data_IF_862649678236
#
_entry.id   IF_862649678236
#
_cell.length_a   1.000
_cell.length_b   1.000
_cell.length_c   1.000
_cell.angle_alpha   90.00
_cell.angle_beta   90.00
_cell.angle_gamma   90.00
#
_symmetry.space_group_name_H-M   'P 1'
#
loop_
_entity.id
_entity.type
_entity.pdbx_description
1 polymer ?
#
# COMPACT_ATOMS: atom_id res chain seq x y z
N UNK A 1 -10.69 -68.97 -33.30
CA UNK A 1 -11.60 -68.43 -33.40
C UNK A 1 -10.80 -67.48 -31.71
N UNK A 2 -9.75 -66.29 -31.85
CA UNK A 2 -9.36 -66.00 -30.57
C UNK A 2 -9.63 -64.20 -31.39
N UNK A 3 -10.37 -64.26 -30.19
CA UNK A 3 -10.75 -62.12 -30.70
C UNK A 3 -9.75 -61.36 -29.18
N UNK A 4 -8.62 -61.05 -30.13
CA UNK A 4 -7.59 -60.37 -29.03
C UNK A 4 -8.29 -59.13 -29.01
N UNK A 5 -7.91 -58.46 -27.18
CA UNK A 5 -8.58 -57.17 -26.96
C UNK A 5 -7.71 -55.87 -27.89
N UNK A 6 -8.47 -55.03 -28.53
CA UNK A 6 -8.06 -54.05 -29.40
C UNK A 6 -6.85 -52.96 -28.08
N UNK A 7 -5.86 -53.18 -27.61
CA UNK A 7 -5.81 -52.65 -27.25
C UNK A 7 -4.87 -50.82 -27.54
N UNK A 8 -6.21 -49.98 -27.62
CA UNK A 8 -5.81 -48.96 -28.47
C UNK A 8 -4.73 -47.85 -27.79
N UNK A 9 -3.30 -48.25 -28.52
CA UNK A 9 -2.20 -47.57 -28.40
C UNK A 9 -2.52 -46.35 -27.92
N UNK A 10 -2.92 -45.85 -26.75
CA UNK A 10 -2.74 -44.04 -26.88
C UNK A 10 -1.19 -43.29 -27.23
N UNK A 11 -1.28 -43.20 -28.11
CA UNK A 11 0.09 -42.62 -28.24
C UNK A 11 0.52 -40.91 -27.75
N UNK A 12 1.44 -41.29 -26.92
CA UNK A 12 2.22 -40.50 -26.20
C UNK A 12 2.60 -38.97 -26.52
N UNK A 13 1.48 -38.30 -26.68
CA UNK A 13 2.09 -36.62 -27.19
C UNK A 13 2.59 -36.18 -27.94
N UNK A 14 2.03 -35.24 -29.25
CA UNK A 14 2.47 -34.97 -29.94
C UNK A 14 2.49 -33.18 -29.72
N UNK A 15 1.82 -32.78 -28.47
CA UNK A 15 1.33 -31.59 -27.94
C UNK A 15 2.85 -31.03 -27.93
N UNK A 16 3.07 -29.68 -29.11
CA UNK A 16 3.67 -28.74 -28.91
C UNK A 16 3.43 -27.42 -29.45
N UNK A 17 3.79 -26.40 -28.63
CA UNK A 17 3.35 -24.70 -28.27
C UNK A 17 3.77 -24.56 -29.95
N UNK A 18 2.27 -24.12 -30.08
CA UNK A 18 1.89 -23.82 -31.64
C UNK A 18 2.02 -24.43 -32.71
N UNK A 19 1.30 -25.93 -32.60
CA UNK A 19 1.35 -27.08 -33.67
C UNK A 19 0.10 -26.62 -34.17
N UNK A 20 -1.11 -26.41 -33.57
CA UNK A 20 -2.35 -25.70 -34.11
C UNK A 20 -2.30 -23.87 -34.29
N UNK A 21 -1.83 -23.96 -35.37
CA UNK A 21 -2.27 -22.61 -36.22
C UNK A 21 -3.85 -21.90 -35.81
N UNK A 22 -3.70 -20.87 -36.24
CA UNK A 22 -5.18 -20.30 -35.64
C UNK A 22 -5.97 -20.82 -36.82
N UNK A 23 -6.79 -21.62 -36.65
CA UNK A 23 -8.04 -21.79 -37.50
C UNK A 23 -8.83 -21.29 -36.71
N UNK A 24 -9.24 -19.82 -37.78
CA UNK A 24 -9.82 -18.62 -37.08
C UNK A 24 -11.36 -18.53 -37.46
N UNK A 25 -12.07 -20.51 -36.97
CA UNK A 25 -13.13 -19.86 -36.92
C UNK A 25 -13.70 -20.50 -35.17
N UNK A 26 -14.06 -19.50 -34.68
CA UNK A 26 -14.43 -19.60 -33.50
C UNK A 26 -14.15 -18.53 -32.16
N UNK A 27 -12.72 -18.65 -32.44
CA UNK A 27 -11.81 -17.40 -31.70
C UNK A 27 -12.40 -16.17 -32.29
N UNK A 28 -13.14 -15.34 -32.33
CA UNK A 28 -13.41 -13.93 -32.77
C UNK A 28 -13.18 -13.84 -30.96
N UNK A 29 -11.42 -12.76 -30.97
CA UNK A 29 -11.68 -11.64 -30.02
C UNK A 29 -12.74 -11.38 -29.88
N UNK A 30 -13.77 -10.89 -29.04
CA UNK A 30 -13.95 -10.15 -28.43
C UNK A 30 -13.52 -8.99 -28.17
N UNK A 31 -13.60 -8.09 -28.87
CA UNK A 31 -13.36 -6.47 -28.41
C UNK A 31 -13.23 -6.17 -27.04
N UNK A 32 -12.16 -6.80 -26.06
CA UNK A 32 -11.96 -6.37 -24.74
C UNK A 32 -13.09 -5.34 -24.64
N UNK A 33 -14.11 -5.06 -23.68
CA UNK A 33 -14.65 -4.05 -23.20
C UNK A 33 -13.40 -2.72 -23.01
N UNK A 34 -13.23 -1.75 -23.01
CA UNK A 34 -12.64 -0.90 -22.56
C UNK A 34 -12.23 -0.87 -20.63
N UNK A 35 -10.96 -0.65 -20.25
CA UNK A 35 -10.81 -1.09 -18.95
C UNK A 35 -11.86 -0.39 -17.64
N UNK A 36 -12.81 -0.58 -16.84
CA UNK A 36 -13.50 0.47 -16.00
C UNK A 36 -12.34 1.48 -15.69
N UNK A 37 -12.94 2.79 -15.02
CA UNK A 37 -12.34 3.46 -14.30
C UNK A 37 -11.33 2.97 -13.38
N UNK A 38 -9.87 3.35 -13.22
CA UNK A 38 -9.16 2.84 -11.89
C UNK A 38 -9.62 3.57 -10.49
N UNK A 39 -10.51 5.38 -10.60
CA UNK A 39 -10.87 6.22 -9.99
C UNK A 39 -9.33 6.59 -8.88
N UNK A 40 -9.29 6.56 -7.59
CA UNK A 40 -8.24 6.81 -6.69
C UNK A 40 -6.88 6.17 -7.30
N UNK A 41 -7.11 4.84 -7.70
CA UNK A 41 -5.85 3.64 -7.56
C UNK A 41 -5.19 4.37 -8.65
N UNK A 42 -5.94 5.04 -10.09
CA UNK A 42 -5.31 6.14 -11.20
C UNK A 42 -3.85 6.48 -10.15
N UNK A 43 -3.74 6.68 -9.08
CA UNK A 43 -2.53 7.51 -8.63
C UNK A 43 -1.68 6.14 -8.05
N UNK A 44 -2.06 5.19 -8.09
CA UNK A 44 -0.83 3.78 -7.99
C UNK A 44 0.07 3.56 -9.14
N UNK A 45 -1.08 3.95 -10.47
CA UNK A 45 -0.59 3.28 -11.48
C UNK A 45 1.03 4.09 -12.17
N UNK A 46 1.25 3.42 -12.93
CA UNK A 46 2.35 4.08 -13.67
C UNK A 46 2.18 5.35 -14.77
N UNK A 47 2.84 6.30 -14.65
CA UNK A 47 2.56 7.52 -15.33
C UNK A 47 3.05 7.81 -16.99
N UNK A 48 2.68 8.08 -17.80
CA UNK A 48 2.71 8.03 -19.27
C UNK A 48 3.64 6.60 -19.59
N UNK A 49 4.78 6.49 -20.07
CA UNK A 49 5.17 5.01 -20.90
C UNK A 49 6.51 4.17 -19.64
N UNK A 50 6.44 4.27 -18.38
CA UNK A 50 6.96 3.62 -17.30
C UNK A 50 6.20 2.34 -16.76
N UNK A 51 6.91 1.40 -16.67
CA UNK A 51 6.74 0.36 -16.33
C UNK A 51 5.95 0.15 -15.00
N UNK A 52 6.55 0.92 -14.17
CA UNK A 52 6.35 0.92 -13.03
C UNK A 52 6.46 2.14 -12.42
N UNK A 53 6.04 3.05 -11.02
CA UNK A 53 5.63 3.29 -10.18
C UNK A 53 6.44 3.18 -9.18
N UNK A 54 7.00 3.65 -8.59
CA UNK A 54 7.43 3.20 -7.28
C UNK A 54 7.59 4.28 -6.01
N UNK A 55 7.10 3.89 -5.00
CA UNK A 55 7.10 4.54 -3.68
C UNK A 55 8.28 4.11 -2.80
N UNK A 56 9.01 5.33 -2.00
CA UNK A 56 9.68 4.90 -0.97
C UNK A 56 9.15 5.75 0.73
N UNK A 57 9.85 5.14 1.25
CA UNK A 57 9.49 5.57 2.36
C UNK A 57 9.44 5.20 3.83
N UNK A 58 9.00 6.23 4.36
CA UNK A 58 9.62 5.37 6.20
C UNK A 58 8.51 5.60 6.92
N UNK A 59 8.33 4.67 8.52
CA UNK A 59 7.36 4.26 9.25
C UNK A 59 7.16 3.51 10.31
N UNK A 60 6.71 3.52 11.10
CA UNK A 60 6.20 2.82 12.43
C UNK A 60 5.74 1.68 12.69
N UNK A 61 6.51 0.78 13.01
CA UNK A 61 4.82 -0.92 13.07
C UNK A 61 5.59 -1.31 14.65
N UNK A 62 4.48 -1.84 15.07
CA UNK A 62 4.05 -2.46 16.62
C UNK A 62 3.62 -3.83 16.24
N UNK A 63 4.39 -4.71 16.66
CA UNK A 63 3.73 -6.20 16.29
C UNK A 63 4.21 -6.94 18.00
N UNK A 64 2.70 -7.51 18.62
CA UNK A 64 3.07 -8.58 19.58
C UNK A 64 3.03 -9.70 18.66
N UNK A 65 4.37 -10.30 19.35
CA UNK A 65 4.71 -11.48 19.05
C UNK A 65 4.44 -12.67 20.12
N UNK A 66 3.64 -13.94 19.96
CA UNK A 66 3.64 -14.96 20.17
C UNK A 66 5.00 -15.42 20.99
N UNK A 67 5.42 -15.58 22.49
CA UNK A 67 6.80 -16.69 22.83
C UNK A 67 6.33 -17.39 23.60
N UNK A 68 7.43 -18.55 23.36
CA UNK A 68 7.52 -19.79 24.04
C UNK A 68 9.15 -19.84 24.58
N UNK A 69 9.28 -19.47 25.67
CA UNK A 69 10.68 -19.19 26.46
C UNK A 69 11.06 -20.37 27.07
N UNK A 70 9.95 -21.63 27.23
CA UNK A 70 10.93 -22.69 27.48
C UNK A 70 11.52 -23.47 26.28
N UNK A 71 10.78 -23.08 24.66
CA UNK A 71 11.48 -23.73 23.36
C UNK A 71 12.53 -22.87 22.78
N UNK A 72 12.06 -21.31 22.29
CA UNK A 72 12.87 -20.65 22.02
C UNK A 72 12.80 -19.19 22.05
N UNK A 73 13.18 -18.86 23.47
CA UNK A 73 13.59 -17.90 24.07
C UNK A 73 14.23 -16.73 23.16
N UNK A 74 13.47 -15.74 23.35
CA UNK A 74 13.40 -14.41 22.52
C UNK A 74 14.95 -13.66 23.12
N UNK A 75 15.63 -13.61 22.01
CA UNK A 75 16.81 -12.75 22.92
C UNK A 75 16.68 -11.27 22.99
N UNK A 76 15.97 -10.86 23.77
CA UNK A 76 15.73 -9.30 24.29
C UNK A 76 16.98 -7.97 24.80
N UNK A 77 18.47 -8.73 24.64
CA UNK A 77 19.01 -7.83 25.19
C UNK A 77 19.47 -7.34 26.95
N UNK A 78 18.69 -7.98 27.27
CA UNK A 78 19.04 -7.76 28.81
C UNK A 78 17.55 -8.52 29.64
N UNK A 79 17.06 -8.30 30.51
CA UNK A 79 16.55 -9.28 31.79
C UNK A 79 14.90 -8.45 31.52
N UNK A 80 13.72 -9.56 31.59
CA UNK A 80 12.52 -8.68 31.30
C UNK A 80 12.02 -10.00 32.48
N UNK A 81 11.43 -8.93 33.39
CA UNK A 81 10.71 -9.64 34.85
C UNK A 81 9.18 -8.54 35.19
N UNK A 82 8.96 -7.81 34.13
CA UNK A 82 7.88 -7.39 34.33
C UNK A 82 6.56 -8.28 33.00
N UNK A 83 5.76 -8.16 33.48
CA UNK A 83 4.46 -8.65 32.33
C UNK A 83 4.52 -10.18 32.45
N UNK A 84 3.34 -10.74 31.37
CA UNK A 84 3.54 -12.48 31.24
C UNK A 84 4.71 -12.24 29.86
N UNK A 85 5.03 -13.59 30.13
CA UNK A 85 6.74 -13.93 29.22
C UNK A 85 5.76 -14.85 28.04
N UNK A 86 4.78 -15.08 27.27
CA UNK A 86 4.01 -15.32 26.52
C UNK A 86 3.57 -14.43 25.39
N UNK A 87 4.32 -13.39 25.38
CA UNK A 87 4.43 -12.42 24.06
C UNK A 87 5.78 -11.55 23.99
N UNK A 88 5.60 -10.87 23.11
CA UNK A 88 6.94 -9.70 22.74
C UNK A 88 6.30 -8.76 22.03
N UNK A 89 6.11 -7.65 22.71
CA UNK A 89 6.03 -6.22 21.86
C UNK A 89 6.93 -5.65 21.16
N UNK A 90 7.33 -6.04 19.67
CA UNK A 90 8.05 -5.74 19.15
C UNK A 90 8.32 -4.15 18.59
N UNK A 91 9.25 -3.52 18.23
CA UNK A 91 8.75 -2.19 17.68
C UNK A 91 9.76 -2.20 16.63
N UNK A 92 9.35 -1.69 15.47
CA UNK A 92 10.57 -1.37 14.52
C UNK A 92 10.15 0.01 13.85
N UNK A 93 11.34 0.93 13.67
CA UNK A 93 11.23 1.76 12.85
C UNK A 93 11.48 1.21 11.32
N UNK A 94 10.73 1.78 10.30
CA UNK A 94 10.59 1.29 9.20
C UNK A 94 11.22 1.65 8.01
N UNK A 95 11.96 1.28 6.90
CA UNK A 95 11.84 1.84 5.68
C UNK A 95 11.24 0.53 4.73
N UNK A 96 10.72 1.23 3.79
CA UNK A 96 9.17 0.56 2.69
C UNK A 96 9.71 0.85 1.06
N UNK A 97 9.44 -0.19 0.63
CA UNK A 97 9.54 -0.02 -1.00
C UNK A 97 7.97 -0.59 -1.46
N UNK A 98 7.51 0.79 -1.78
CA UNK A 98 6.10 0.08 -2.62
C UNK A 98 5.96 0.22 -4.22
N UNK A 99 6.08 -0.80 -4.80
CA UNK A 99 6.03 -0.94 -6.43
C UNK A 99 4.95 -1.20 -7.22
N UNK A 100 4.16 -0.25 -7.98
CA UNK A 100 2.79 -0.31 -8.50
C UNK A 100 3.36 -0.97 -9.80
N UNK A 101 2.94 -1.51 -10.39
CA UNK A 101 2.86 -2.33 -12.49
C UNK A 101 1.76 -1.89 -13.48
N UNK A 102 1.90 -1.63 -14.41
CA UNK A 102 0.94 -1.07 -14.75
C UNK A 102 -0.27 -2.03 -14.59
N UNK A 103 -1.44 -1.11 -14.96
CA UNK A 103 -3.01 -1.59 -14.99
C UNK A 103 -3.08 -3.26 -15.54
N UNK A 104 -3.68 -3.93 -14.70
CA UNK A 104 -4.15 -4.97 -15.69
C UNK A 104 -4.90 -5.17 -16.86
N UNK A 105 -6.14 -3.30 -17.30
CA UNK A 105 -6.66 -3.24 -17.75
C UNK A 105 -8.30 -4.44 -17.82
N UNK A 106 -8.95 -4.66 -18.39
CA UNK A 106 -10.19 -5.32 -18.53
C UNK A 106 -10.01 -6.75 -17.60
N UNK A 107 -10.50 -7.09 -16.90
CA UNK A 107 -10.64 -7.94 -16.01
C UNK A 107 -11.48 -8.78 -16.07
N UNK A 108 -11.93 -9.75 -16.90
CA UNK A 108 -13.28 -10.25 -16.80
C UNK A 108 -13.93 -10.88 -15.61
N UNK A 109 -15.38 -10.96 -15.23
CA UNK A 109 -15.80 -11.71 -14.13
C UNK A 109 -17.08 -12.16 -14.12
N UNK A 110 -17.36 -13.32 -14.12
CA UNK A 110 -18.68 -13.70 -14.49
C UNK A 110 -20.14 -13.81 -14.06
N UNK A 111 -20.74 -12.91 -14.33
CA UNK A 111 -22.30 -13.03 -13.77
C UNK A 111 -22.73 -14.65 -13.97
N UNK A 112 -24.10 -14.60 -13.31
CA UNK A 112 -24.30 -16.07 -12.88
C UNK A 112 -25.90 -15.64 -12.74
N UNK A 113 -26.70 -16.65 -14.04
CA UNK A 113 -28.17 -16.34 -13.88
C UNK A 113 -28.47 -15.28 -14.78
N UNK A 114 -30.38 -14.60 -14.28
CA UNK A 114 -31.02 -13.75 -14.85
C UNK A 114 -30.97 -12.27 -14.14
N UNK A 115 -29.48 -12.60 -13.01
CA UNK A 115 -29.36 -11.83 -12.25
C UNK A 115 -28.57 -10.81 -12.32
N UNK A 116 -27.24 -11.11 -12.68
CA UNK A 116 -26.13 -10.08 -13.41
C UNK A 116 -25.67 -10.58 -14.83
N UNK A 117 -25.18 -9.65 -15.41
CA UNK A 117 -24.19 -10.16 -16.89
C UNK A 117 -22.59 -10.06 -16.22
N UNK A 118 -21.96 -10.41 -17.36
CA UNK A 118 -20.51 -10.18 -16.75
C UNK A 118 -19.73 -8.86 -16.50
N UNK A 119 -18.98 -8.47 -15.55
CA UNK A 119 -18.45 -7.37 -15.26
C UNK A 119 -16.86 -7.22 -15.34
N UNK A 120 -16.75 -6.42 -16.21
CA UNK A 120 -15.10 -6.11 -15.81
C UNK A 120 -14.94 -5.14 -14.73
N UNK A 121 -13.10 -5.91 -14.21
CA UNK A 121 -12.94 -4.85 -13.36
C UNK A 121 -11.79 -4.12 -13.94
N UNK A 122 -11.17 -3.25 -12.88
CA UNK A 122 -9.69 -3.10 -13.32
C UNK A 122 -8.68 -3.24 -11.89
N UNK A 123 -7.45 -2.74 -12.21
CA UNK A 123 -6.76 -3.08 -10.80
C UNK A 123 -5.15 -2.43 -10.91
N UNK A 124 -4.34 -2.74 -10.07
CA UNK A 124 -2.70 -2.49 -10.04
C UNK A 124 -2.33 -2.78 -9.56
N UNK A 125 -1.55 -4.05 -10.03
CA UNK A 125 -1.13 -5.01 -9.20
C UNK A 125 0.13 -4.33 -8.49
N UNK A 126 1.02 -4.80 -7.45
CA UNK A 126 2.12 -4.29 -6.76
C UNK A 126 2.89 -5.10 -6.05
N UNK A 127 4.02 -4.40 -5.49
CA UNK A 127 4.46 -5.52 -5.00
C UNK A 127 5.38 -4.49 -3.30
N UNK A 128 4.98 -4.88 -1.73
CA UNK A 128 5.44 -4.08 -0.78
C UNK A 128 6.84 -4.96 -0.55
N UNK A 129 7.66 -4.02 0.42
CA UNK A 129 8.86 -4.66 0.88
C UNK A 129 9.64 -3.49 1.75
N UNK A 130 9.60 -4.28 3.14
CA UNK A 130 9.78 -3.84 4.27
C UNK A 130 10.81 -4.20 4.91
N UNK A 131 11.92 -3.49 5.23
CA UNK A 131 12.99 -3.45 6.24
C UNK A 131 12.55 -2.99 7.90
N UNK A 132 13.09 -3.32 9.00
CA UNK A 132 13.59 -2.49 10.62
C UNK A 132 14.83 -2.03 9.60
N UNK A 133 14.96 -0.68 10.42
CA UNK A 133 15.77 -0.20 10.08
C UNK A 133 15.89 0.74 11.31
N UNK A 134 15.51 -0.31 12.97
CA UNK A 134 15.59 0.79 14.41
C UNK A 134 17.08 0.76 14.67
N UNK A 135 18.00 -0.48 13.89
CA UNK A 135 19.28 -0.38 13.49
C UNK A 135 19.91 -0.28 12.42
N UNK A 136 19.96 1.25 11.88
CA UNK A 136 20.28 1.36 10.43
C UNK A 136 21.60 1.24 9.55
N UNK A 137 22.44 0.73 10.85
CA UNK A 137 23.88 0.27 10.58
C UNK A 137 23.71 -1.60 9.79
N UNK A 138 22.41 -2.08 10.03
CA UNK A 138 21.99 -3.64 10.15
C UNK A 138 20.38 -3.68 9.58
N UNK A 139 20.73 -3.01 8.31
CA UNK A 139 18.73 -2.87 8.08
C UNK A 139 18.50 -4.76 7.92
N UNK A 140 17.57 -5.03 8.82
CA UNK A 140 16.78 -6.35 8.05
C UNK A 140 15.31 -6.20 7.20
N UNK A 141 15.62 -7.03 6.60
CA UNK A 141 14.02 -7.72 5.94
C UNK A 141 12.72 -8.11 6.53
N UNK A 142 11.48 -7.43 7.18
CA UNK A 142 10.85 -8.41 7.98
C UNK A 142 9.29 -8.66 7.39
N UNK A 143 9.19 -7.58 5.91
CA UNK A 143 7.99 -8.23 5.32
C UNK A 143 8.07 -7.86 3.84
N UNK A 144 7.22 -8.63 2.94
CA UNK A 144 7.37 -8.82 1.55
C UNK A 144 6.26 -9.35 1.34
N UNK A 145 5.23 -8.53 0.49
CA UNK A 145 4.19 -8.62 0.13
C UNK A 145 3.69 -8.67 -1.19
N UNK A 146 3.36 -9.28 -2.16
CA UNK A 146 2.98 -9.29 -3.60
C UNK A 146 1.29 -9.22 -3.29
N UNK A 147 0.56 -8.32 -4.08
CA UNK A 147 -0.70 -8.09 -3.97
C UNK A 147 -1.58 -7.52 -5.26
N UNK A 148 -2.78 -7.26 -5.53
CA UNK A 148 -3.23 -6.36 -6.23
C UNK A 148 -4.19 -5.16 -5.92
N UNK A 149 -4.40 -3.97 -5.93
CA UNK A 149 -5.36 -3.48 -6.04
C UNK A 149 -6.83 -3.54 -7.07
N UNK A 150 -7.91 -3.95 -6.82
CA UNK A 150 -8.94 -3.71 -8.04
C UNK A 150 -9.89 -2.69 -7.83
N UNK A 151 -10.65 -1.91 -8.88
CA UNK A 151 -11.51 -1.38 -8.77
C UNK A 151 -12.58 -2.09 -9.39
N UNK A 152 -13.80 -2.26 -8.43
CA UNK A 152 -14.97 -2.84 -8.77
C UNK A 152 -16.21 -2.08 -9.57
N UNK A 153 -16.47 -2.24 -10.48
CA UNK A 153 -17.57 -1.01 -10.84
C UNK A 153 -19.06 -1.10 -9.71
N UNK A 154 -19.80 -0.20 -10.08
CA UNK A 154 -21.16 -0.56 -9.45
C UNK A 154 -21.64 -1.71 -10.18
N UNK A 155 -22.44 -2.91 -8.90
CA UNK A 155 -23.07 -3.85 -9.49
C UNK A 155 -24.61 -4.03 -8.62
N UNK A 156 -25.60 -4.56 -9.64
CA UNK A 156 -26.87 -4.62 -9.45
C UNK A 156 -27.29 -5.71 -7.80
N UNK A 157 -26.74 -6.88 -8.39
CA UNK A 157 -26.54 -7.90 -7.57
C UNK A 157 -25.66 -8.39 -6.91
N UNK A 158 -24.63 -8.01 -5.79
CA UNK A 158 -25.41 -7.53 -4.93
C UNK A 158 -25.45 -5.82 -4.98
N UNK A 159 -26.33 -5.14 -4.66
CA UNK A 159 -26.47 -3.90 -4.76
C UNK A 159 -25.64 -3.11 -4.29
N UNK A 160 -24.42 -2.42 -5.01
CA UNK A 160 -23.43 -2.19 -4.52
C UNK A 160 -22.74 -0.75 -5.18
N UNK A 161 -22.26 0.52 -4.73
CA UNK A 161 -21.31 1.48 -5.55
C UNK A 161 -20.66 0.75 -6.26
N UNK A 162 -19.37 1.92 -6.94
CA UNK A 162 -17.90 1.48 -6.79
C UNK A 162 -17.39 1.04 -5.39
N UNK A 163 -16.92 -0.12 -5.39
CA UNK A 163 -15.95 -0.58 -4.60
C UNK A 163 -14.68 -0.86 -5.05
N UNK A 164 -13.58 -1.09 -3.58
CA UNK A 164 -12.41 -0.95 -3.78
C UNK A 164 -11.86 -2.67 -3.41
N UNK A 165 -11.09 -3.36 -3.85
CA UNK A 165 -10.62 -4.30 -2.88
C UNK A 165 -9.12 -4.31 -3.13
N UNK A 166 -8.04 -4.80 -1.95
CA UNK A 166 -6.58 -5.64 -2.15
C UNK A 166 -7.18 -6.51 -2.13
N UNK A 167 -6.22 -7.41 -2.34
CA UNK A 167 -5.76 -9.34 -2.19
C UNK A 167 -3.92 -9.01 -2.23
N UNK A 168 -3.67 -9.65 -1.21
CA UNK A 168 -2.27 -9.65 -0.95
C UNK A 168 -2.17 -11.07 -0.19
N UNK A 169 -0.43 -11.79 -0.38
CA UNK A 169 -0.33 -12.97 0.04
C UNK A 169 1.19 -12.34 0.88
N UNK A 170 1.06 -13.25 1.98
CA UNK A 170 2.25 -12.59 3.07
C UNK A 170 2.82 -13.77 3.40
N UNK A 171 4.51 -14.15 3.14
CA UNK A 171 5.02 -15.37 3.17
C UNK A 171 5.53 -15.59 4.42
N UNK A 172 4.71 -15.05 5.86
CA UNK A 172 4.72 -15.47 7.16
C UNK A 172 3.38 -16.46 7.06
N UNK A 173 2.38 -16.93 6.29
CA UNK A 173 1.41 -17.54 6.18
C UNK A 173 -0.25 -17.30 5.87
N UNK A 174 -0.47 -16.27 5.86
CA UNK A 174 -1.64 -15.33 5.52
C UNK A 174 -1.95 -15.13 4.60
N UNK A 175 -2.94 -14.90 3.89
CA UNK A 175 -3.60 -13.86 2.71
C UNK A 175 -4.68 -13.31 2.78
N UNK A 176 -5.14 -12.22 2.23
CA UNK A 176 -6.04 -11.41 2.63
C UNK A 176 -6.79 -11.16 1.58
N UNK A 177 -7.91 -10.66 2.04
CA UNK A 177 -8.86 -9.78 0.42
C UNK A 177 -9.56 -9.10 1.75
N UNK A 178 -9.01 -7.93 1.25
CA UNK A 178 -9.59 -6.40 1.81
C UNK A 178 -10.70 -5.84 1.04
N UNK A 179 -11.93 -5.35 1.23
CA UNK A 179 -12.86 -4.14 0.66
C UNK A 179 -13.09 -3.02 1.23
N UNK A 180 -13.49 -2.64 0.33
CA UNK A 180 -14.19 -0.85 0.73
C UNK A 180 -14.45 -0.04 -0.08
N UNK A 181 -14.53 1.54 0.00
CA UNK A 181 -14.91 2.90 -0.60
C UNK A 181 -13.91 3.58 -1.07
N UNK A 182 -13.78 4.58 -1.41
CA UNK A 182 -13.69 5.79 -1.66
C UNK A 182 -14.68 6.83 -1.16
N UNK A 183 -14.60 7.67 -0.49
CA UNK A 183 -15.04 8.51 -0.34
C UNK A 183 -14.56 9.86 -1.52
N UNK A 184 -15.42 10.66 -1.43
CA UNK A 184 -15.20 12.19 -2.43
C UNK A 184 -13.81 13.02 -1.84
N UNK A 185 -13.12 13.41 -2.85
CA UNK A 185 -11.91 13.70 -2.35
C UNK A 185 -12.36 15.08 -1.92
N UNK A 186 -11.41 15.19 -0.62
CA UNK A 186 -11.14 16.76 0.38
C UNK A 186 -10.01 17.54 0.32
N UNK A 187 -10.53 18.78 0.05
CA UNK A 187 -9.16 19.66 -0.37
C UNK A 187 -8.23 20.04 1.16
N UNK A 188 -7.02 19.82 0.91
CA UNK A 188 -6.50 19.95 2.35
C UNK A 188 -5.98 18.77 2.68
N UNK A 189 -5.32 18.29 3.72
CA UNK A 189 -4.76 17.69 4.98
C UNK A 189 -6.29 16.84 5.24
N UNK A 190 -5.67 15.29 5.30
CA UNK A 190 -6.89 14.44 6.18
C UNK A 190 -6.77 14.73 7.51
N UNK A 191 -7.98 14.18 8.55
CA UNK A 191 -8.30 14.09 9.60
C UNK A 191 -7.40 12.64 10.10
N UNK A 192 -6.80 12.24 10.85
CA UNK A 192 -5.80 11.51 11.23
C UNK A 192 -6.07 10.88 12.52
N UNK A 193 -7.28 10.06 12.94
CA UNK A 193 -7.73 9.61 13.92
C UNK A 193 -6.20 8.70 14.75
N UNK A 194 -6.27 8.69 15.99
CA UNK A 194 -5.56 7.54 17.04
C UNK A 194 -6.11 6.64 16.54
N UNK A 195 -4.88 5.79 16.75
CA UNK A 195 -4.94 4.30 16.41
C UNK A 195 -4.40 3.68 17.76
N UNK A 196 -5.13 2.71 18.30
CA UNK A 196 -3.78 1.80 19.90
C UNK A 196 -3.94 0.73 19.65
N UNK A 197 -2.94 0.42 20.07
CA UNK A 197 -2.46 -0.97 20.06
C UNK A 197 -2.45 -1.72 21.24
N UNK A 198 -3.32 -1.21 22.34
CA UNK A 198 -3.70 -2.11 23.31
C UNK A 198 -5.10 -3.53 23.13
N UNK A 199 -3.95 -4.46 23.67
CA UNK A 199 -5.09 -6.43 23.49
C UNK A 199 -6.03 -5.77 24.11
N UNK A 200 -7.01 -6.79 23.55
CA UNK A 200 -8.29 -6.96 23.79
C UNK A 200 -8.37 -8.29 24.58
N UNK A 201 -9.12 -8.62 25.78
CA UNK A 201 -9.28 -10.11 25.88
C UNK A 201 -10.18 -10.98 25.65
N UNK A 202 -10.28 -11.54 24.58
CA UNK A 202 -11.30 -12.62 23.92
C UNK A 202 -12.19 -12.90 24.99
N UNK A 203 -12.11 -13.38 26.37
CA UNK A 203 -13.55 -13.51 26.86
C UNK A 203 -14.20 -12.81 27.45
N UNK A 204 -13.94 -11.48 27.61
CA UNK A 204 -14.56 -10.44 28.16
C UNK A 204 -14.83 -9.30 27.43
N UNK A 205 -14.45 -9.12 26.03
CA UNK A 205 -13.88 -8.22 25.21
C UNK A 205 -13.20 -6.94 25.81
N UNK A 206 -12.66 -6.51 26.97
CA UNK A 206 -11.87 -5.47 27.48
C UNK A 206 -10.36 -5.32 27.41
N UNK A 207 -9.97 -3.85 27.04
CA UNK A 207 -8.69 -3.95 26.80
C UNK A 207 -7.71 -4.43 28.05
N UNK A 208 -6.97 -4.51 27.90
CA UNK A 208 -5.63 -5.28 28.45
C UNK A 208 -3.88 -4.54 28.52
N UNK A 209 -4.02 -3.58 28.92
CA UNK A 209 -2.29 -2.77 29.08
C UNK A 209 -1.14 -3.57 29.21
N UNK A 210 -0.10 -3.83 28.42
CA UNK A 210 1.08 -4.28 28.84
C UNK A 210 2.32 -3.00 29.76
N UNK A 211 2.69 -3.40 30.31
CA UNK A 211 3.89 -3.24 30.68
C UNK A 211 4.72 -2.85 29.45
N UNK A 212 4.89 -3.64 28.72
CA UNK A 212 6.18 -3.65 27.26
C UNK A 212 5.46 -2.50 26.80
N UNK A 213 4.13 -1.57 26.88
CA UNK A 213 3.25 -0.85 26.26
C UNK A 213 4.16 0.87 26.64
N UNK A 214 5.25 0.69 28.00
CA UNK A 214 5.11 2.11 28.44
C UNK A 214 7.04 2.33 28.26
N UNK A 215 7.29 3.23 27.47
CA UNK A 215 8.59 3.60 26.89
C UNK A 215 9.87 3.40 27.74
N UNK A 216 9.47 4.38 29.01
CA UNK A 216 10.33 4.24 30.47
C UNK A 216 10.76 2.59 31.05
N UNK A 217 10.02 1.80 30.65
CA UNK A 217 10.12 1.01 31.63
C UNK A 217 11.07 -0.54 30.65
N UNK A 218 11.99 -0.23 30.63
CA UNK A 218 13.16 -1.48 30.41
C UNK A 218 13.25 -2.64 30.53
N UNK A 219 11.99 -3.30 31.58
CA UNK A 219 12.89 -4.44 31.94
C UNK A 219 11.45 -5.34 31.54
N UNK A 220 11.01 -5.16 30.79
CA UNK A 220 9.79 -5.96 29.74
C UNK A 220 9.79 -6.82 28.83
N UNK A 221 8.91 -7.63 28.62
CA UNK A 221 9.23 -7.84 27.26
C UNK A 221 8.89 -7.17 25.53
N UNK A 222 9.83 -6.44 25.43
CA UNK A 222 9.67 -5.85 24.37
C UNK A 222 11.19 -5.58 23.71
N UNK A 223 10.74 -5.58 22.64
CA UNK A 223 11.98 -5.51 21.65
C UNK A 223 12.08 -3.91 20.39
N UNK A 224 12.88 -3.26 20.97
CA UNK A 224 14.43 -3.00 21.84
C UNK A 224 13.62 -2.82 23.10
N UNK A 225 14.27 -3.42 24.14
CA UNK A 225 13.90 -3.14 25.47
C UNK A 225 14.55 -1.85 26.11
N UNK A 226 15.70 -1.22 25.50
CA UNK A 226 16.43 0.06 25.72
C UNK A 226 16.33 0.82 24.70
N UNK A 227 15.23 1.68 24.71
CA UNK A 227 14.77 2.96 24.04
C UNK A 227 16.00 3.95 23.84
N UNK A 228 17.48 4.20 24.27
CA UNK A 228 18.04 5.23 24.81
C UNK A 228 18.70 5.49 23.69
N UNK A 229 18.50 6.48 22.76
CA UNK A 229 19.12 6.95 21.33
C UNK A 229 18.47 6.46 20.02
N UNK A 230 16.97 5.90 20.25
CA UNK A 230 16.13 5.19 19.17
C UNK A 230 14.79 6.29 19.30
N UNK A 231 14.47 7.02 18.21
CA UNK A 231 13.77 7.95 18.39
C UNK A 231 12.11 7.78 18.23
N UNK A 232 11.94 6.16 19.15
CA UNK A 232 10.57 6.09 19.72
C UNK A 232 10.35 6.25 20.97
N UNK A 233 9.17 7.27 21.11
CA UNK A 233 8.54 7.94 22.01
C UNK A 233 7.43 7.30 22.26
N UNK A 234 6.86 7.66 23.61
CA UNK A 234 5.51 7.08 24.25
C UNK A 234 4.47 7.55 23.76
N UNK A 235 4.31 8.75 22.88
CA UNK A 235 3.11 9.29 21.98
C UNK A 235 3.15 8.43 20.90
N UNK A 236 3.79 7.83 20.21
CA UNK A 236 4.55 6.76 19.01
C UNK A 236 3.55 5.53 19.78
N UNK A 237 3.88 5.11 20.82
CA UNK A 237 3.31 3.80 21.46
C UNK A 237 2.23 3.85 21.82
N UNK A 238 1.46 4.81 22.22
CA UNK A 238 -0.36 5.55 22.60
C UNK A 238 -0.92 5.46 21.34
N UNK A 239 -0.17 5.90 20.49
CA UNK A 239 -0.76 6.50 19.06
C UNK A 239 0.21 6.39 17.54
N UNK A 240 0.47 5.06 17.25
CA UNK A 240 1.15 5.16 15.93
C UNK A 240 1.12 5.82 14.68
N UNK A 241 -0.22 6.67 14.77
CA UNK A 241 -0.72 7.80 13.72
C UNK A 241 -0.40 8.85 13.96
N UNK A 242 0.67 9.24 15.38
CA UNK A 242 1.56 10.34 15.71
C UNK A 242 2.32 10.71 14.57
N UNK A 243 2.82 9.15 14.03
CA UNK A 243 4.08 9.56 13.38
C UNK A 243 3.69 10.34 11.54
N UNK A 244 2.33 10.10 11.37
CA UNK A 244 1.74 10.30 10.29
C UNK A 244 1.34 11.60 10.49
N UNK A 245 0.69 12.36 11.34
CA UNK A 245 0.14 13.63 11.65
C UNK A 245 1.29 14.75 11.77
N UNK A 246 2.68 13.97 12.67
CA UNK A 246 3.84 14.25 12.70
C UNK A 246 4.26 15.01 11.12
N UNK A 247 4.69 14.35 10.36
CA UNK A 247 4.73 14.50 8.54
C UNK A 247 4.05 15.44 8.39
N UNK A 248 2.48 15.74 7.85
CA UNK A 248 1.52 16.69 7.77
C UNK A 248 2.11 17.87 7.95
N UNK A 249 3.33 18.23 9.74
CA UNK A 249 3.22 19.25 10.08
C UNK A 249 4.40 19.53 8.95
N UNK A 250 4.18 21.28 8.25
CA UNK A 250 4.92 21.95 7.63
C UNK A 250 4.93 21.58 6.21
N UNK A 251 3.98 20.45 5.95
CA UNK A 251 3.77 20.21 4.48
C UNK A 251 2.58 20.87 4.51
N UNK A 252 1.92 21.47 2.56
CA UNK A 252 1.10 22.09 2.38
C UNK A 252 0.38 20.80 1.13
N UNK A 253 -0.60 20.00 2.06
CA UNK A 253 -1.28 19.62 1.37
C UNK A 253 -2.72 20.18 0.78
N UNK A 254 -2.64 19.99 -0.83
CA UNK A 254 -3.91 20.74 -1.68
C UNK A 254 -5.06 19.60 -1.83
N UNK A 255 -4.78 18.58 -2.24
CA UNK A 255 -5.77 17.54 -1.81
C UNK A 255 -5.90 16.14 -1.48
N UNK A 256 -6.62 15.52 -0.99
CA UNK A 256 -6.57 13.78 -0.39
C UNK A 256 -7.59 13.23 -0.77
N UNK A 257 -7.52 12.02 -1.42
CA UNK A 257 -7.97 11.04 -1.96
C UNK A 257 -8.03 10.13 -1.12
N UNK A 258 -9.34 9.00 -0.30
CA UNK A 258 -8.57 8.20 0.64
C UNK A 258 -9.55 6.92 0.29
N UNK A 259 -8.67 5.77 0.56
CA UNK A 259 -9.10 4.50 0.07
C UNK A 259 -9.33 4.01 1.68
N UNK A 260 -10.46 3.38 1.78
CA UNK A 260 -10.85 2.66 3.26
C UNK A 260 -10.92 1.22 3.03
N UNK A 261 -10.31 -0.07 3.51
CA UNK A 261 -10.71 -1.30 3.41
C UNK A 261 -10.21 -1.84 4.37
N UNK A 262 -10.96 -3.17 4.52
CA UNK A 262 -11.40 -4.01 5.53
C UNK A 262 -11.14 -5.22 5.47
N UNK A 263 -10.99 -6.30 5.55
CA UNK A 263 -11.29 -7.72 5.76
C UNK A 263 -12.66 -8.37 6.11
N UNK A 264 -13.25 -7.28 7.00
CA UNK A 264 -14.13 -7.44 7.55
C UNK A 264 -15.21 -6.12 7.84
N UNK A 265 -15.57 -5.36 6.69
CA UNK A 265 -15.91 -4.00 6.46
C UNK A 265 -17.04 -3.82 7.12
N UNK A 266 -17.21 -3.30 8.35
CA UNK A 266 -18.75 -2.80 9.73
C UNK A 266 -19.02 -1.90 8.65
N UNK A 267 -20.39 -2.13 9.01
CA UNK A 267 -21.19 -1.44 8.22
C UNK A 267 -21.51 0.47 9.01
N UNK A 268 -21.92 1.47 8.60
CA UNK A 268 -22.53 1.10 6.86
C UNK A 268 -20.78 2.13 6.16
N UNK A 269 -20.74 1.87 4.92
CA UNK A 269 -21.45 1.08 4.03
C UNK A 269 -22.00 -0.50 4.13
N UNK A 270 -23.20 -0.88 3.71
CA UNK A 270 -23.07 -2.67 4.40
C UNK A 270 -22.22 -3.68 3.34
N UNK A 271 -21.49 -3.21 2.92
CA UNK A 271 -20.02 -3.97 2.29
C UNK A 271 -20.03 -5.06 2.79
N UNK A 272 -19.76 -6.26 2.14
CA UNK A 272 -19.80 -7.59 2.49
C UNK A 272 -18.64 -8.10 1.71
N UNK A 273 -18.37 -9.46 2.50
CA UNK A 273 -16.99 -10.33 1.77
C UNK A 273 -15.74 -9.81 2.39
N UNK A 274 -14.56 -10.57 1.37
CA UNK A 274 -13.22 -10.56 1.90
C UNK A 274 -13.27 -11.49 3.26
N UNK A 275 -11.88 -11.42 3.70
CA UNK A 275 -11.24 -11.99 4.48
C UNK A 275 -9.81 -12.20 4.94
N UNK A 276 -9.34 -12.92 5.69
CA UNK A 276 -7.98 -13.73 6.03
C UNK A 276 -7.99 -15.03 6.10
N UNK A 277 -7.11 -15.62 5.40
CA UNK A 277 -6.85 -17.19 5.64
C UNK A 277 -5.01 -17.39 5.78
N UNK A 278 -5.35 -17.86 6.59
CA UNK A 278 -3.92 -18.57 7.33
C UNK A 278 -3.71 -19.89 7.00
N UNK A 279 -2.36 -20.41 7.18
CA UNK A 279 -1.69 -21.60 7.34
C UNK A 279 -2.10 -22.93 9.15
N UNK A 280 -1.85 -23.14 8.83
CA UNK A 280 -1.66 -24.52 9.55
C UNK A 280 -1.83 -24.11 10.98
N UNK A 281 0.01 -23.69 10.46
CA UNK A 281 0.60 -23.47 12.21
C UNK A 281 0.11 -22.07 12.72
N UNK A 282 -0.35 -20.88 12.37
CA UNK A 282 -1.13 -19.94 12.32
C UNK A 282 -2.47 -19.79 13.55
N UNK A 283 -3.43 -21.41 12.65
CA UNK A 283 -4.42 -20.99 13.18
C UNK A 283 -4.70 -22.15 14.48
N UNK A 284 -3.41 -23.05 14.61
CA UNK A 284 -3.21 -23.90 15.80
C UNK A 284 -4.11 -24.95 15.87
N UNK A 285 -4.37 -25.13 16.97
CA UNK A 285 -5.13 -26.36 17.33
C UNK A 285 -6.85 -26.02 17.47
N UNK A 286 -7.73 -26.47 16.41
CA UNK A 286 -8.50 -26.08 16.81
C UNK A 286 -9.80 -26.86 17.60
N UNK A 287 -8.93 -27.48 18.65
CA UNK A 287 -10.49 -27.88 19.94
C UNK A 287 -10.51 -26.59 20.58
N UNK A 288 -12.01 -26.05 20.38
CA UNK A 288 -12.75 -25.54 21.24
C UNK A 288 -13.01 -25.26 22.34
N UNK A 289 -12.22 -26.42 23.15
CA UNK A 289 -12.18 -26.41 24.41
C UNK A 289 -10.33 -25.91 24.88
N UNK A 290 -9.64 -26.04 24.04
CA UNK A 290 -8.67 -25.23 24.28
C UNK A 290 -7.89 -24.44 22.78
N UNK A 291 -7.94 -23.34 22.61
CA UNK A 291 -7.83 -22.94 21.57
C UNK A 291 -6.22 -22.72 21.68
N UNK A 292 -5.07 -22.92 20.65
CA UNK A 292 -4.09 -22.55 21.14
C UNK A 292 -3.62 -22.27 19.15
N UNK A 293 -3.69 -21.05 18.88
CA UNK A 293 -3.58 -20.79 18.29
C UNK A 293 -2.03 -19.96 18.35
N UNK A 294 -1.30 -19.70 17.18
CA UNK A 294 0.00 -19.11 17.58
C UNK A 294 0.17 -18.02 16.84
N UNK A 295 -0.78 -17.57 16.23
CA UNK A 295 -0.91 -16.01 15.76
C UNK A 295 -1.93 -16.27 14.58
N UNK A 296 -3.19 -16.53 14.62
CA UNK A 296 -4.26 -16.35 13.92
C UNK A 296 -5.00 -15.08 13.70
N UNK A 297 -4.28 -14.27 12.26
CA UNK A 297 -4.80 -13.33 11.90
C UNK A 297 -6.01 -13.67 11.57
N UNK A 298 -6.63 -12.62 12.69
CA UNK A 298 -8.31 -12.60 12.28
C UNK A 298 -9.27 -11.33 11.00
N UNK A 299 -8.77 -10.47 11.42
CA UNK A 299 -8.98 -9.23 10.58
C UNK A 299 -7.48 -8.04 10.16
N UNK A 300 -7.89 -7.20 9.30
CA UNK A 300 -7.32 -6.43 8.48
C UNK A 300 -8.09 -5.20 8.23
N UNK A 301 -7.67 -4.09 8.79
CA UNK A 301 -8.49 -2.60 8.56
C UNK A 301 -7.38 -2.22 7.96
N UNK A 302 -7.11 -1.25 6.44
CA UNK A 302 -6.53 -0.59 6.29
C UNK A 302 -7.17 1.16 5.87
N UNK A 303 -6.22 2.16 5.97
CA UNK A 303 -6.54 3.70 5.56
C UNK A 303 -5.55 3.95 4.49
N UNK A 304 -5.42 4.28 3.19
CA UNK A 304 -4.50 5.22 2.61
C UNK A 304 -4.86 6.24 2.20
N UNK A 305 -4.16 7.23 2.35
CA UNK A 305 -4.47 8.43 2.36
C UNK A 305 -3.56 8.81 0.97
N UNK A 306 -4.09 9.67 0.07
CA UNK A 306 -3.49 10.08 -1.48
C UNK A 306 -3.23 11.30 -1.31
N UNK A 307 -2.30 11.92 -1.19
CA UNK A 307 -2.00 13.72 -1.24
C UNK A 307 -1.29 14.09 -2.14
N UNK A 308 -1.79 15.15 -2.55
CA UNK A 308 -0.77 16.08 -3.50
C UNK A 308 -0.37 17.06 -2.74
N UNK A 309 0.65 17.22 -2.28
CA UNK A 309 1.52 17.96 -1.78
C UNK A 309 1.78 19.39 -2.56
N UNK A 310 1.86 20.39 -2.18
CA UNK A 310 2.97 21.32 -2.83
C UNK A 310 4.23 21.75 -1.83
N UNK A 311 4.98 22.14 -2.28
CA UNK A 311 6.38 22.69 -2.12
C UNK A 311 6.81 23.53 -2.78
N UNK A 312 7.71 24.34 -2.73
CA UNK A 312 8.78 24.99 -3.34
C UNK A 312 10.15 24.58 -3.91
N UNK A 313 10.75 24.56 -5.24
CA UNK A 313 12.06 23.93 -5.25
C UNK A 313 12.62 25.57 -5.74
N UNK A 314 14.26 26.02 -5.78
CA UNK A 314 14.94 26.46 -6.63
C UNK A 314 15.57 25.61 -7.40
N UNK A 315 15.29 26.20 -8.73
CA UNK A 315 15.88 25.79 -10.02
C UNK A 315 16.88 26.29 -9.92
N UNK A 316 18.68 26.05 -10.59
CA UNK A 316 19.39 26.69 -10.49
C UNK A 316 19.78 27.25 -11.79
N UNK A 317 20.54 28.12 -12.29
CA UNK A 317 20.74 28.79 -13.65
C UNK A 317 21.31 27.70 -14.94
N UNK A 318 20.28 27.92 -16.12
CA UNK A 318 20.51 26.70 -17.00
C UNK A 318 20.03 27.32 -18.58
N UNK A 319 20.47 26.72 -19.35
CA UNK A 319 19.67 27.22 -20.59
C UNK A 319 18.34 26.48 -21.12
N UNK A 320 17.66 27.17 -21.76
CA UNK A 320 16.94 26.95 -22.26
C UNK A 320 17.07 25.46 -23.09
N UNK A 321 16.29 24.36 -22.63
CA UNK A 321 15.99 22.89 -22.83
C UNK A 321 17.08 22.16 -21.90
N UNK A 322 17.78 22.93 -21.43
CA UNK A 322 18.51 22.40 -20.79
C UNK A 322 17.73 21.08 -19.27
N UNK A 323 18.05 20.20 -19.02
CA UNK A 323 17.37 19.69 -17.58
C UNK A 323 18.03 19.05 -16.46
N UNK A 324 17.60 19.70 -15.04
CA UNK A 324 18.10 19.52 -13.93
C UNK A 324 17.50 18.42 -13.24
N UNK A 325 17.82 17.69 -12.00
CA UNK A 325 17.05 17.81 -10.87
C UNK A 325 17.60 18.13 -9.80
N UNK A 326 16.12 18.33 -9.29
CA UNK A 326 16.00 19.54 -8.15
C UNK A 326 15.82 18.29 -6.85
N UNK A 327 16.42 18.65 -5.74
CA UNK A 327 15.99 18.16 -4.57
C UNK A 327 14.85 18.87 -3.49
N UNK A 328 13.70 18.49 -3.65
CA UNK A 328 12.46 19.18 -2.74
C UNK A 328 13.57 19.56 -1.00
N UNK A 329 12.27 20.08 -0.34
CA UNK A 329 12.62 20.62 1.36
C UNK A 329 12.39 19.71 2.39
N UNK A 330 12.25 18.17 1.81
CA UNK A 330 11.55 17.24 2.36
C UNK A 330 10.80 17.45 3.72
N UNK A 331 10.07 18.66 4.08
CA UNK A 331 10.02 18.94 4.64
C UNK A 331 10.33 18.86 6.54
N UNK A 332 11.76 19.09 6.24
CA UNK A 332 12.56 18.94 7.26
C UNK A 332 12.82 17.61 7.97
N UNK A 333 12.86 16.77 7.03
CA UNK A 333 12.64 14.94 7.19
C UNK A 333 13.87 14.70 5.55
N UNK A 334 14.69 13.54 6.30
CA UNK A 334 15.39 12.99 5.42
C UNK A 334 14.32 11.81 4.04
N UNK A 335 13.12 11.98 4.53
CA UNK A 335 12.10 11.82 3.09
C UNK A 335 11.66 13.16 1.99
N UNK A 336 12.31 13.26 1.53
CA UNK A 336 12.63 14.45 -0.15
C UNK A 336 12.27 13.75 -1.60
N UNK A 337 11.41 14.31 -1.70
CA UNK A 337 11.14 14.15 -3.48
C UNK A 337 12.36 15.38 -4.02
N UNK A 338 12.81 14.09 -5.41
CA UNK A 338 13.39 14.96 -6.40
C UNK A 338 12.61 15.21 -7.47
N UNK A 339 13.07 16.39 -8.35
CA UNK A 339 12.11 17.12 -9.71
C UNK A 339 13.18 16.77 -10.57
N UNK A 340 12.35 16.29 -11.56
CA UNK A 340 13.32 16.54 -12.82
C UNK A 340 12.43 17.97 -13.76
N UNK A 341 13.24 19.00 -13.98
CA UNK A 341 12.69 20.01 -14.64
C UNK A 341 13.74 20.22 -15.90
N UNK A 342 12.95 20.93 -16.61
CA UNK A 342 13.55 21.23 -18.28
C UNK A 342 13.39 23.07 -18.29
N UNK A 343 14.29 22.94 -18.33
CA UNK A 343 14.11 24.63 -18.84
C UNK A 343 12.80 25.32 -20.04
N UNK A 344 11.81 26.30 -20.03
CA UNK A 344 11.01 26.09 -21.10
C UNK A 344 12.00 27.65 -22.02
N UNK A 345 12.79 28.00 -21.20
CA UNK A 345 13.76 29.21 -21.48
C UNK A 345 15.11 29.50 -20.49
N UNK A 346 15.96 30.86 -21.03
CA UNK A 346 16.85 30.89 -19.83
C UNK A 346 16.91 30.93 -18.67
N UNK A 347 17.34 30.73 -17.77
CA UNK A 347 17.08 30.67 -16.27
C UNK A 347 18.19 31.67 -15.81
N UNK A 348 18.57 32.99 -15.76
CA UNK A 348 20.21 33.49 -15.33
C UNK A 348 20.19 33.52 -13.91
N UNK A 349 19.90 33.16 -12.74
CA UNK A 349 20.01 32.86 -11.72
C UNK A 349 18.79 32.15 -10.95
N UNK A 350 18.90 31.83 -10.04
CA UNK A 350 18.38 31.03 -8.87
C UNK A 350 16.74 31.63 -9.04
N UNK A 351 16.06 30.69 -9.58
CA UNK A 351 14.14 30.82 -9.76
C UNK A 351 13.58 29.96 -8.76
N UNK A 352 13.35 30.14 -7.79
CA UNK A 352 12.19 29.73 -7.39
C UNK A 352 10.46 28.81 -8.25
N UNK A 353 10.21 28.11 -8.08
CA UNK A 353 9.02 27.17 -8.48
C UNK A 353 8.16 26.57 -7.66
N UNK A 354 6.69 26.97 -7.80
CA UNK A 354 5.57 26.29 -7.01
C UNK A 354 5.33 24.87 -7.82
N UNK A 355 6.15 23.12 -6.89
CA UNK A 355 5.83 22.11 -7.75
C UNK A 355 4.53 21.67 -6.63
N UNK A 356 4.28 20.22 -7.58
CA UNK A 356 3.26 19.68 -6.68
C UNK A 356 3.82 18.14 -6.84
N UNK A 357 3.60 17.45 -5.55
CA UNK A 357 3.80 15.58 -6.01
C UNK A 357 2.41 14.79 -5.27
N UNK A 358 2.76 13.41 -5.65
CA UNK A 358 1.89 12.48 -4.78
C UNK A 358 2.40 11.91 -3.05
N UNK A 359 2.34 12.09 -2.43
CA UNK A 359 2.57 11.55 -1.39
C UNK A 359 1.34 10.28 -0.37
N UNK A 360 1.47 9.21 -0.05
CA UNK A 360 1.17 8.69 0.38
C UNK A 360 1.13 8.20 1.65
N UNK A 361 0.57 8.50 2.60
CA UNK A 361 0.18 7.55 3.76
C UNK A 361 -0.56 6.95 4.24
N UNK A 362 -0.62 5.98 4.63
CA UNK A 362 -1.35 4.94 5.47
C UNK A 362 -1.25 4.40 6.93
N UNK A 363 -2.50 4.02 7.46
CA UNK A 363 -2.64 3.18 8.43
C UNK A 363 -3.15 1.94 8.35
N UNK A 364 -2.53 0.76 8.73
CA UNK A 364 -3.02 -0.59 8.71
C UNK A 364 -3.20 -1.56 10.33
N UNK A 365 -3.83 -2.01 10.28
CA UNK A 365 -4.33 -2.87 11.87
C UNK A 365 -4.49 -4.09 11.11
N UNK A 366 -3.75 -4.88 12.06
CA UNK A 366 -3.85 -6.09 11.37
C UNK A 366 -4.22 -7.07 13.14
N UNK A 367 -5.28 -7.74 13.12
CA UNK A 367 -5.45 -8.15 14.72
C UNK A 367 -5.18 -9.82 14.69
N UNK A 368 -4.36 -10.08 15.66
CA UNK A 368 -3.56 -11.46 15.50
C UNK A 368 -4.99 -12.13 16.87
N UNK A 369 -4.98 -13.34 16.62
CA UNK A 369 -5.42 -14.25 18.06
C UNK A 369 -5.07 -14.82 18.84
N UNK A 370 -4.31 -14.80 19.59
CA UNK A 370 -3.17 -16.17 20.49
C UNK A 370 -3.49 -15.96 22.36
N UNK A 371 -2.95 -16.91 22.50
CA UNK A 371 -2.76 -16.64 24.31
C UNK A 371 -4.85 -16.20 24.92
N UNK A 372 -5.63 -16.44 24.63
CA UNK A 372 -6.81 -16.11 24.98
C UNK A 372 -6.87 -14.08 24.72
N UNK A 373 -6.09 -13.60 23.75
CA UNK A 373 -5.97 -12.15 23.70
C UNK A 373 -5.97 -11.72 22.14
N UNK A 374 -7.62 -10.93 21.21
CA UNK A 374 -6.82 -9.98 20.29
C UNK A 374 -5.64 -8.98 20.62
N UNK A 375 -4.74 -9.29 19.49
CA UNK A 375 -3.75 -8.48 19.77
C UNK A 375 -3.38 -7.48 18.41
N UNK A 376 -3.85 -6.53 18.53
CA UNK A 376 -3.81 -5.06 17.36
C UNK A 376 -2.13 -5.09 16.84
N UNK A 377 -1.84 -5.48 15.64
CA UNK A 377 -0.61 -4.70 14.73
C UNK A 377 -0.63 -3.66 14.21
N UNK A 378 0.01 -2.29 14.55
CA UNK A 378 0.01 -1.09 13.50
C UNK A 378 0.88 -1.03 12.72
N UNK A 379 0.65 -0.61 11.73
CA UNK A 379 1.97 -0.37 10.74
C UNK A 379 1.40 0.62 10.10
N UNK A 380 2.31 1.85 10.54
CA UNK A 380 2.12 3.52 9.62
C UNK A 380 3.49 3.53 8.69
N UNK A 381 2.93 4.54 7.82
CA UNK A 381 4.31 4.92 6.73
C UNK A 381 3.65 6.29 5.83
N UNK A 382 4.83 6.90 5.75
CA UNK A 382 4.56 7.92 4.91
C UNK A 382 5.62 7.55 3.07
N UNK A 383 5.29 7.56 2.43
CA UNK A 383 5.62 7.11 0.94
C UNK A 383 5.48 8.35 -0.10
N UNK A 384 6.80 8.54 -0.55
CA UNK A 384 6.99 9.64 -1.60
C UNK A 384 7.53 8.77 -3.11
N UNK A 385 7.51 10.03 -4.34
CA UNK A 385 8.12 8.97 -5.51
C UNK A 385 9.50 8.66 -5.25
N UNK A 386 9.99 7.40 -5.49
CA UNK A 386 10.95 7.08 -5.61
C UNK A 386 12.04 7.56 -6.56
N UNK A 387 11.16 7.59 -7.95
CA UNK A 387 11.79 8.38 -9.45
C UNK A 387 11.57 9.99 -9.00
N UNK A 388 12.38 10.85 -9.93
CA UNK A 388 12.07 11.96 -9.86
C UNK A 388 10.71 12.58 -10.67
N UNK A 389 10.17 13.25 -10.12
CA UNK A 389 8.94 13.65 -10.68
C UNK A 389 9.02 15.01 -11.54
N UNK A 390 8.57 14.48 -13.14
CA UNK A 390 8.30 15.53 -13.78
C UNK A 390 7.93 16.84 -13.74
N UNK A 391 8.44 18.11 -13.81
CA UNK A 391 7.84 19.21 -13.34
C UNK A 391 7.28 20.04 -15.02
N UNK A 392 6.29 20.31 -15.37
CA UNK A 392 5.49 20.96 -16.16
C UNK A 392 5.99 22.19 -16.53
N UNK A 393 6.10 22.58 -17.38
CA UNK A 393 6.65 23.94 -17.78
C UNK A 393 5.62 25.10 -17.66
N UNK A 394 4.17 24.93 -17.17
CA UNK A 394 3.54 25.65 -16.66
C UNK A 394 3.77 26.36 -15.39
N UNK A 395 4.68 25.57 -14.41
CA UNK A 395 5.01 26.10 -13.02
C UNK A 395 5.90 26.96 -13.25
N UNK A 396 6.74 27.66 -14.40
CA UNK A 396 7.45 28.75 -14.76
C UNK A 396 6.37 29.90 -14.69
N UNK A 397 5.24 29.65 -15.12
CA UNK A 397 4.28 30.81 -16.03
C UNK A 397 3.93 31.22 -14.50
N UNK A 398 3.41 30.44 -13.41
CA UNK A 398 2.91 31.20 -12.20
C UNK A 398 3.14 32.44 -11.53
N UNK A 399 4.99 32.25 -11.59
CA UNK A 399 5.74 33.35 -11.31
C UNK A 399 6.11 34.91 -12.16
N UNK A 400 5.44 34.66 -13.53
CA UNK A 400 5.57 35.66 -14.81
C UNK A 400 4.65 36.49 -14.42
N UNK A 401 4.57 37.69 -13.45
CA UNK A 401 4.02 38.67 -14.59
C UNK A 401 4.33 39.37 -16.29
N UNK A 402 4.75 38.35 -16.64
CA UNK A 402 5.22 38.85 -18.12
C UNK A 402 4.02 38.49 -18.79
N UNK A 403 3.60 38.97 -20.14
CA UNK A 403 2.70 39.18 -21.17
C UNK A 403 2.35 37.30 -21.74
N UNK A 404 1.70 36.74 -21.49
CA UNK A 404 1.31 35.40 -22.77
C UNK A 404 2.10 35.65 -24.23
N UNK A 405 3.25 34.95 -24.37
CA UNK A 405 3.75 35.09 -25.55
C UNK A 405 2.83 34.31 -26.42
N UNK A 406 2.20 34.57 -27.90
CA UNK A 406 1.32 34.01 -28.48
C UNK A 406 1.75 32.51 -29.37
N UNK A 407 1.09 31.63 -29.13
CA UNK A 407 1.29 30.18 -29.77
C UNK A 407 1.39 31.02 -31.20
N UNK A 408 2.53 30.27 -32.16
CA UNK A 408 2.70 30.41 -33.02
C UNK A 408 1.42 30.01 -34.21
N UNK A 409 1.05 30.67 -34.91
CA UNK A 409 -0.01 30.94 -35.62
C UNK A 409 0.38 29.63 -37.09
N UNK A 410 -0.76 28.81 -37.04
CA UNK A 410 -0.83 27.69 -38.11
C UNK A 410 -0.94 28.85 -39.19
N UNK A 411 0.39 28.94 -39.96
CA UNK A 411 -0.01 29.42 -41.45
C UNK A 411 -0.53 28.53 -42.48
N UNK A 412 -1.89 28.06 -42.32
CA UNK A 412 -2.88 27.42 -43.64
C UNK A 412 -2.48 28.00 -44.51
N UNK A 413 -1.69 26.96 -45.39
CA UNK A 413 -1.46 27.31 -46.89
C UNK A 413 -2.90 26.95 -47.63
N UNK A 414 -3.20 27.85 -48.22
CA UNK A 414 -4.86 27.40 -48.85
C UNK A 414 -4.74 27.50 -50.29
N UNK A 415 -4.20 26.55 -51.03
CA UNK A 415 -4.01 26.89 -52.80
C UNK A 415 -4.72 25.73 -53.25
N UNK A 416 -6.10 26.57 -53.97
CA UNK A 416 -6.69 26.22 -54.89
C UNK A 416 -5.69 26.38 -56.38
N UNK A 417 -5.47 25.07 -57.49
CA UNK A 417 -5.70 24.70 -58.67
C UNK A 417 -5.73 23.27 -58.91
#
# INVERSE_FOLDING_TARGET
MAEEPNTAHISTGTFKWGAVGPRARGLVQDVSPPPPPLGPLENFAPVGDAEQRIFRGNGFNTIFRPQNLALTPTDLGGPANQGPDDNVLELNLTSERLTFSKSLGSVPNRGAKDENGDIFLNGVPYLQQINDITDPKNPVGIHFEPGVWLAVPATDKPQEGVTFARMASIPHGTTINAQGVSPDPINGPPDIHPVDITPIILANNKPFRFPSQTVSNTDTFRLPQNLTNIPITQAMLDDPNSVLRDRLNGQTVTSTSTLIIATNPPPPPNLFGGGTANIAFLIGDTDPQHPAANADAVSMSAIFWIETVSEKITVPPCSAGDSVVVQGSGAGTDLSVSFYVTAPYDITADCEIDVTYTQIQYTQSVVLNFTGLSWPHVSVATLVPDAPVVVDASAFQAQAGMPAQAAPSASGDSATS
#
